data_IF_099887269517
#
_entry.id   IF_099887269517
#
_cell.length_a   1.000
_cell.length_b   1.000
_cell.length_c   1.000
_cell.angle_alpha   90.00
_cell.angle_beta   90.00
_cell.angle_gamma   90.00
#
_symmetry.space_group_name_H-M   'P 1'
#
loop_
_entity.id
_entity.type
_entity.pdbx_description
1 polymer ?
#
# COMPACT_ATOMS: atom_id res chain seq x y z
N UNK A 1 -0.31 4.22 -17.42
CA UNK A 1 -1.27 4.08 -16.70
C UNK A 1 -0.61 2.71 -16.08
N UNK A 2 0.11 2.20 -16.73
CA UNK A 2 0.46 0.74 -16.67
C UNK A 2 0.85 0.70 -15.24
N UNK A 3 2.02 1.74 -14.92
CA UNK A 3 3.21 1.40 -14.14
C UNK A 3 2.13 2.15 -12.86
N UNK A 4 1.68 2.96 -13.04
CA UNK A 4 0.82 3.16 -11.70
C UNK A 4 -0.28 1.94 -11.20
N UNK A 5 -0.23 1.05 -12.30
CA UNK A 5 -1.34 -0.37 -11.53
C UNK A 5 -0.39 -1.31 -11.63
N UNK A 6 0.58 -1.46 -11.71
CA UNK A 6 1.90 -2.47 -11.41
C UNK A 6 1.88 -1.98 -10.24
N UNK A 7 2.52 -0.38 -9.54
CA UNK A 7 2.59 -0.06 -8.47
C UNK A 7 1.34 -0.95 -7.37
N UNK A 8 -0.02 -0.83 -7.59
CA UNK A 8 -1.19 -1.52 -7.06
C UNK A 8 -1.12 -2.74 -6.90
N UNK A 9 -0.79 -3.52 -7.94
CA UNK A 9 -0.26 -4.92 -7.92
C UNK A 9 0.32 -5.17 -6.61
N UNK A 10 1.52 -4.26 -6.96
CA UNK A 10 3.18 -4.37 -5.59
C UNK A 10 2.25 -4.17 -4.41
N UNK A 11 1.82 -3.09 -4.09
CA UNK A 11 0.98 -3.04 -2.76
C UNK A 11 0.00 -4.01 -2.66
N UNK A 12 -0.78 -5.02 -3.16
CA UNK A 12 -1.19 -5.84 -2.92
C UNK A 12 -0.60 -6.83 -2.77
N UNK A 13 0.73 -6.86 -2.69
CA UNK A 13 1.14 -8.18 -2.49
C UNK A 13 2.28 -7.85 -1.61
N UNK A 14 2.41 -6.96 -1.79
CA UNK A 14 3.54 -6.69 0.09
C UNK A 14 2.59 -6.62 1.28
N UNK A 15 1.28 -6.09 1.07
CA UNK A 15 0.26 -6.33 1.87
C UNK A 15 0.20 -7.68 3.37
N UNK A 16 0.26 -8.93 2.06
CA UNK A 16 0.13 -10.13 2.85
C UNK A 16 1.40 -10.44 3.15
N UNK A 17 2.58 -9.73 2.40
CA UNK A 17 3.86 -10.18 2.59
C UNK A 17 4.37 -9.57 3.92
N UNK A 18 3.51 -8.79 4.18
CA UNK A 18 3.98 -7.79 5.52
C UNK A 18 2.93 -8.42 6.64
N UNK A 19 1.94 -8.80 6.47
CA UNK A 19 1.04 -9.82 7.14
C UNK A 19 2.13 -11.61 7.94
N UNK A 20 2.25 -11.67 7.08
CA UNK A 20 3.61 -12.83 6.99
C UNK A 20 4.19 -12.47 8.20
N UNK A 21 5.60 -11.61 7.73
CA UNK A 21 6.65 -11.30 8.54
C UNK A 21 6.03 -10.83 9.85
N UNK A 22 4.51 -10.27 9.80
CA UNK A 22 3.92 -9.26 11.21
C UNK A 22 4.20 -10.70 12.46
N UNK A 23 3.32 -11.78 11.63
CA UNK A 23 3.63 -12.75 12.69
C UNK A 23 4.35 -13.80 13.10
N UNK A 24 5.46 -13.46 12.31
CA UNK A 24 6.97 -14.61 12.32
C UNK A 24 7.66 -13.66 13.52
N UNK A 25 8.08 -12.47 13.00
CA UNK A 25 8.78 -11.78 13.74
C UNK A 25 8.19 -10.39 14.24
N UNK A 26 7.52 -9.34 13.66
CA UNK A 26 7.33 -8.01 13.70
C UNK A 26 6.37 -8.00 14.93
N UNK A 27 5.65 -8.68 15.25
CA UNK A 27 4.83 -9.23 16.86
C UNK A 27 5.94 -8.81 18.22
N UNK A 28 7.00 -9.19 17.78
CA UNK A 28 8.03 -9.57 19.04
C UNK A 28 8.77 -8.17 19.24
N UNK A 29 8.35 -6.80 18.49
CA UNK A 29 9.43 -5.99 18.29
C UNK A 29 8.41 -4.71 18.77
N UNK A 30 7.22 -4.96 18.05
CA UNK A 30 6.23 -3.82 17.92
C UNK A 30 5.05 -4.23 17.55
N UNK A 31 3.52 -3.98 18.37
CA UNK A 31 2.26 -4.44 17.69
C UNK A 31 1.81 -3.56 16.58
N UNK A 32 2.21 -2.38 16.71
CA UNK A 32 1.93 -1.50 15.44
C UNK A 32 3.58 -1.26 14.36
N UNK A 33 4.13 -2.61 14.40
CA UNK A 33 5.44 -2.22 13.29
C UNK A 33 5.08 -2.78 11.81
N UNK A 34 3.55 -3.00 11.84
CA UNK A 34 3.05 -3.54 10.03
C UNK A 34 2.41 -2.38 9.67
N UNK A 35 1.82 -1.46 10.72
CA UNK A 35 1.16 -0.04 10.37
C UNK A 35 2.56 0.86 9.86
N UNK A 36 3.65 0.96 10.79
CA UNK A 36 4.86 1.75 10.82
C UNK A 36 5.58 1.39 9.13
N UNK A 37 5.54 0.14 8.87
CA UNK A 37 6.23 -0.32 7.54
C UNK A 37 5.31 -0.17 6.59
N UNK A 38 3.96 0.18 6.75
CA UNK A 38 2.54 0.38 5.81
C UNK A 38 3.11 1.65 5.53
N UNK A 39 3.49 2.36 6.32
CA UNK A 39 3.47 3.85 6.56
C UNK A 39 4.70 4.33 5.46
N UNK A 40 5.97 3.43 5.93
CA UNK A 40 7.64 3.76 5.51
C UNK A 40 6.96 3.55 3.80
N UNK A 41 6.27 2.33 3.41
CA UNK A 41 6.17 2.06 1.90
C UNK A 41 5.81 3.03 1.13
N UNK A 42 4.27 3.60 1.84
CA UNK A 42 3.64 4.75 1.18
C UNK A 42 4.67 5.54 0.90
N UNK A 43 5.47 6.29 2.03
CA UNK A 43 5.95 7.23 1.30
C UNK A 43 7.48 7.03 0.78
N UNK A 44 7.68 5.65 0.37
CA UNK A 44 8.60 5.44 -0.43
C UNK A 44 7.94 5.42 -2.29
N UNK A 45 6.50 4.56 -2.00
CA UNK A 45 5.93 4.63 -3.49
C UNK A 45 5.06 5.98 -3.96
N UNK A 46 5.34 6.74 -3.05
CA UNK A 46 4.39 8.58 -3.01
C UNK A 46 5.75 8.92 -3.70
N UNK A 47 6.93 9.08 -3.15
CA UNK A 47 8.36 9.94 -3.23
C UNK A 47 8.43 9.51 -4.67
N UNK A 48 8.35 7.84 -5.17
CA UNK A 48 8.85 7.40 -6.29
C UNK A 48 8.34 8.48 -7.48
N UNK A 49 6.99 8.00 -7.02
CA UNK A 49 5.73 8.69 -8.01
C UNK A 49 6.37 10.23 -8.33
N UNK A 50 6.01 10.89 -7.49
CA UNK A 50 6.46 12.08 -7.40
C UNK A 50 7.82 12.60 -8.44
N UNK A 51 8.89 12.09 -7.90
CA UNK A 51 10.10 11.78 -8.13
C UNK A 51 10.07 11.59 -9.90
N UNK A 52 9.62 10.50 -10.26
CA UNK A 52 9.15 10.33 -11.84
C UNK A 52 8.58 11.41 -12.43
N UNK A 53 7.08 11.71 -11.73
CA UNK A 53 5.81 12.98 -12.32
C UNK A 53 6.90 14.08 -12.93
N UNK A 54 7.90 14.94 -11.94
CA UNK A 54 8.51 15.95 -12.03
C UNK A 54 9.89 15.73 -12.40
N UNK A 55 9.92 14.54 -13.24
CA UNK A 55 11.08 14.31 -14.28
C UNK A 55 12.53 14.65 -13.46
N UNK A 56 12.82 14.37 -12.15
CA UNK A 56 13.79 14.58 -11.23
C UNK A 56 14.68 13.31 -11.32
N UNK A 57 14.00 11.63 -11.70
CA UNK A 57 14.86 10.90 -12.01
C UNK A 57 14.26 10.58 -13.25
N UNK A 58 15.52 10.37 -14.48
CA UNK A 58 15.64 10.46 -15.82
C UNK A 58 16.32 8.99 -15.72
N UNK A 59 15.27 8.07 -16.42
CA UNK A 59 16.10 6.58 -16.21
C UNK A 59 16.86 6.76 -17.73
N UNK A 60 17.89 7.39 -18.46
CA UNK A 60 18.21 7.60 -19.80
C UNK A 60 17.67 6.73 -20.57
N UNK A 61 18.13 5.61 -20.60
CA UNK A 61 18.04 4.88 -22.23
C UNK A 61 16.56 4.10 -22.14
N UNK A 62 15.92 4.29 -21.18
CA UNK A 62 14.30 4.18 -20.87
C UNK A 62 13.61 4.82 -20.98
N UNK A 63 14.12 6.45 -20.91
CA UNK A 63 12.61 7.02 -21.18
C UNK A 63 12.95 7.74 -19.97
N UNK A 64 12.06 9.35 -19.49
CA UNK A 64 11.61 10.01 -18.72
C UNK A 64 11.32 9.50 -17.58
N UNK A 65 10.87 9.81 -16.52
CA UNK A 65 10.37 9.05 -15.34
C UNK A 65 9.12 9.25 -15.50
N UNK A 66 8.84 10.20 -16.41
CA UNK A 66 6.99 10.41 -16.26
C UNK A 66 6.99 9.42 -17.63
N UNK A 67 7.44 8.77 -18.70
CA UNK A 67 7.35 7.75 -19.51
C UNK A 67 7.45 6.41 -18.89
N UNK A 68 8.01 6.23 -18.10
CA UNK A 68 7.94 5.09 -16.91
C UNK A 68 7.10 5.09 -16.15
N UNK A 69 6.53 6.10 -15.41
CA UNK A 69 5.49 6.09 -14.85
C UNK A 69 4.06 5.64 -15.76
N UNK A 70 4.14 5.94 -16.75
CA UNK A 70 3.21 5.74 -17.81
C UNK A 70 3.34 4.19 -18.62
N UNK A 71 4.47 3.92 -18.83
CA UNK A 71 4.64 2.86 -19.63
C UNK A 71 5.48 1.55 -19.27
N UNK A 72 5.80 1.69 -17.91
CA UNK A 72 6.19 0.04 -16.95
C UNK A 72 5.66 -0.57 -16.84
N UNK A 73 6.00 -2.02 -17.51
CA UNK A 73 7.48 -2.33 -17.89
C UNK A 73 7.62 -2.57 -19.31
N UNK A 74 6.32 -2.15 -20.16
CA UNK A 74 6.46 -2.97 -21.53
C UNK A 74 6.10 -1.28 -22.14
N UNK A 75 7.22 -0.73 -23.11
CA UNK A 75 6.73 0.63 -24.10
C UNK A 75 5.78 0.37 -24.93
N UNK A 76 4.20 0.89 -24.41
CA UNK A 76 3.06 0.56 -25.44
C UNK A 76 2.95 1.46 -26.38
N UNK A 77 4.00 2.79 -26.38
CA UNK A 77 4.21 3.92 -27.54
C UNK A 77 2.77 5.17 -26.58
N UNK A 78 2.45 4.82 -25.35
CA UNK A 78 1.79 6.11 -25.05
C UNK A 78 2.62 6.90 -25.07
N UNK A 79 2.37 7.89 -25.78
CA UNK A 79 2.85 9.39 -25.72
C UNK A 79 3.48 10.01 -24.43
N UNK A 80 4.11 10.30 -23.97
CA UNK A 80 4.03 11.45 -22.71
C UNK A 80 3.43 12.37 -22.46
N UNK A 81 3.81 13.23 -23.41
CA UNK A 81 4.02 14.75 -23.85
C UNK A 81 2.57 15.17 -23.72
N UNK A 82 1.67 14.40 -23.66
CA UNK A 82 0.13 14.95 -23.49
C UNK A 82 -0.14 14.82 -21.58
N UNK A 83 1.06 15.58 -20.90
CA UNK A 83 1.27 15.99 -19.69
C UNK A 83 0.34 16.79 -19.17
N UNK A 84 -1.22 16.75 -19.92
CA UNK A 84 -2.14 16.89 -18.43
C UNK A 84 -2.06 16.43 -17.53
N UNK A 85 -1.83 16.25 -16.03
CA UNK A 85 -2.02 16.03 -15.27
C UNK A 85 -3.31 14.92 -15.18
N UNK A 86 -3.26 13.90 -15.23
CA UNK A 86 -4.82 13.15 -15.86
C UNK A 86 -5.05 12.63 -14.11
N UNK A 87 -6.63 13.63 -14.27
CA UNK A 87 -7.22 13.13 -13.08
C UNK A 87 -7.05 11.78 -12.10
N UNK A 88 -7.07 11.12 -13.57
CA UNK A 88 -7.55 9.09 -12.71
C UNK A 88 -5.84 8.71 -12.52
N UNK A 89 -4.75 9.29 -12.50
CA UNK A 89 -3.45 9.22 -11.93
C UNK A 89 -2.83 9.66 -10.79
N UNK A 90 -4.00 11.03 -10.36
CA UNK A 90 -3.99 11.49 -8.90
C UNK A 90 -4.94 10.30 -8.33
N UNK A 91 -6.01 10.33 -8.86
CA UNK A 91 -7.26 9.55 -8.28
C UNK A 91 -6.72 8.40 -7.53
N UNK A 92 -5.64 7.17 -9.12
CA UNK A 92 -4.98 6.00 -8.42
C UNK A 92 -3.29 6.43 -7.54
N UNK A 93 -2.94 7.51 -7.60
CA UNK A 93 -1.80 7.82 -6.64
C UNK A 93 -2.27 7.80 -5.30
N UNK A 94 -3.61 8.77 -4.76
CA UNK A 94 -4.03 8.87 -4.27
C UNK A 94 -4.68 7.58 -3.04
N UNK A 95 -4.90 6.36 -4.12
CA UNK A 95 -5.64 5.71 -3.86
C UNK A 95 -4.44 4.11 -2.94
N UNK A 96 -3.36 4.45 -3.58
CA UNK A 96 -2.91 3.46 -2.90
C UNK A 96 -2.73 3.44 -1.17
N UNK A 97 -2.50 3.75 -0.60
CA UNK A 97 -3.10 3.61 0.73
C UNK A 97 -4.15 2.08 1.28
N UNK A 98 -5.68 2.91 0.04
CA UNK A 98 -6.19 1.73 0.27
C UNK A 98 -5.69 0.44 -0.01
N UNK A 99 -5.20 -0.08 -1.01
CA UNK A 99 -5.02 -1.04 -1.91
C UNK A 99 -3.93 -1.64 -0.88
N UNK A 100 -2.92 -1.23 -0.30
CA UNK A 100 -1.79 -1.59 0.80
C UNK A 100 -2.77 -1.98 1.94
N UNK A 101 -3.88 -1.37 2.52
CA UNK A 101 -4.27 -1.93 3.53
C UNK A 101 -5.31 -2.56 3.20
N UNK A 102 -5.83 -2.93 2.05
CA UNK A 102 -6.28 -4.21 1.47
C UNK A 102 -5.90 -5.44 1.58
N UNK A 103 -4.63 -5.40 1.44
CA UNK A 103 -4.03 -6.56 0.64
C UNK A 103 -3.36 -6.92 2.14
N UNK A 104 -3.06 -6.36 2.96
CA UNK A 104 -2.43 -6.45 4.34
C UNK A 104 -3.63 -7.49 5.36
N UNK A 105 -4.95 -6.44 4.91
CA UNK A 105 -5.99 -7.72 5.66
C UNK A 105 -6.41 -8.92 5.01
N UNK A 106 -5.80 -9.07 3.76
CA UNK A 106 -6.45 -10.51 3.31
C UNK A 106 -5.06 -11.41 3.58
N UNK A 107 -3.69 -10.51 3.88
CA UNK A 107 -2.61 -11.49 5.01
C UNK A 107 -3.19 -11.42 6.21
N UNK A 108 -4.07 -11.07 6.73
CA UNK A 108 -4.12 -11.44 8.28
C UNK A 108 -5.00 -12.32 8.19
N UNK A 109 -5.84 -12.16 7.12
CA UNK A 109 -7.43 -13.63 7.57
C UNK A 109 -6.64 -14.93 6.85
N UNK A 110 -5.69 -14.82 6.09
CA UNK A 110 -4.71 -15.65 5.61
C UNK A 110 -3.91 -16.48 6.86
N UNK A 111 -2.85 -15.37 7.08
CA UNK A 111 -2.14 -15.94 8.09
C UNK A 111 -2.74 -16.41 9.77
N UNK A 112 -4.29 -15.10 9.96
CA UNK A 112 -4.75 -15.74 10.94
C UNK A 112 -4.18 -14.71 11.80
N UNK A 113 -4.99 -13.63 12.49
CA UNK A 113 -3.95 -12.65 13.34
C UNK A 113 -5.86 -12.23 14.59
N UNK A 114 -5.90 -12.54 15.56
CA UNK A 114 -6.25 -12.51 16.51
C UNK A 114 -6.60 -10.81 16.94
N UNK A 115 -8.17 -10.22 17.60
CA UNK A 115 -8.76 -9.30 17.90
C UNK A 115 -7.46 -8.20 18.30
N UNK A 116 -6.85 -8.97 19.57
CA UNK A 116 -6.01 -8.47 20.84
C UNK A 116 -4.81 -8.15 20.06
N UNK A 117 -5.00 -8.36 18.88
CA UNK A 117 -3.06 -8.07 18.56
C UNK A 117 -3.13 -7.01 17.45
N UNK A 118 -4.38 -6.34 16.78
CA UNK A 118 -4.57 -5.09 16.03
C UNK A 118 -4.16 -3.95 16.11
N UNK A 119 -3.73 -3.40 17.27
CA UNK A 119 -3.18 -2.05 17.78
C UNK A 119 -3.74 -1.01 16.69
N UNK A 120 -2.96 -0.01 16.36
CA UNK A 120 -3.79 0.79 15.60
C UNK A 120 -4.20 0.44 14.24
N UNK A 121 -4.06 -0.55 14.16
CA UNK A 121 -4.73 -1.32 12.41
C UNK A 121 -5.63 -1.62 12.63
N UNK A 122 -6.47 -1.59 13.99
CA UNK A 122 -7.88 -2.02 14.30
C UNK A 122 -8.44 -0.72 14.22
N UNK A 123 -8.28 0.19 13.87
CA UNK A 123 -9.36 1.74 13.26
C UNK A 123 -9.40 1.97 12.13
N UNK A 124 -8.01 1.08 11.44
CA UNK A 124 -8.30 1.29 9.86
C UNK A 124 -8.61 -0.01 9.17
N UNK A 125 -9.18 -0.88 9.86
CA UNK A 125 -9.90 -2.02 9.60
C UNK A 125 -11.23 -1.37 8.92
N UNK A 126 -11.52 -2.91 8.10
CA UNK A 126 -12.66 -2.00 7.12
C UNK A 126 -13.47 -3.35 8.05
N UNK A 127 -14.74 -2.88 7.92
CA UNK A 127 -15.82 -3.55 9.64
C UNK A 127 -15.91 -4.53 9.03
N UNK A 128 -16.51 -5.74 9.54
CA UNK A 128 -16.98 -7.15 8.72
C UNK A 128 -18.33 -7.12 9.55
N UNK A 129 -19.31 -7.07 8.82
CA UNK A 129 -20.72 -7.26 8.84
C UNK A 129 -20.78 -8.49 9.80
N UNK A 130 -21.26 -7.88 10.95
CA UNK A 130 -21.46 -8.77 12.04
C UNK A 130 -20.57 -8.93 13.39
N UNK A 131 -19.53 -8.17 13.41
CA UNK A 131 -18.75 -7.85 14.08
C UNK A 131 -19.09 -7.12 15.61
N UNK A 132 -19.55 -7.74 16.61
CA UNK A 132 -19.76 -7.12 17.95
C UNK A 132 -18.54 -6.74 18.50
N UNK A 133 -18.38 -5.06 18.91
CA UNK A 133 -17.21 -4.96 19.33
C UNK A 133 -16.98 -5.56 20.92
N UNK A 134 -15.73 -5.71 21.09
CA UNK A 134 -15.08 -6.41 22.00
C UNK A 134 -15.78 -5.35 23.48
N UNK A 135 -16.90 -5.64 24.16
CA UNK A 135 -17.12 -5.04 25.37
C UNK A 135 -16.52 -5.44 26.21
N UNK A 136 -16.24 -4.23 26.44
CA UNK A 136 -14.76 -4.39 28.07
C UNK A 136 -14.84 -5.12 29.13
N UNK A 137 -14.56 -6.26 29.13
CA UNK A 137 -14.58 -7.49 29.96
C UNK A 137 -14.15 -6.64 31.53
N UNK A 138 -15.58 -5.99 31.99
CA UNK A 138 -15.71 -5.31 33.39
C UNK A 138 -14.64 -6.97 34.13
N UNK A 139 -13.79 -5.98 34.83
CA UNK A 139 -13.10 -6.48 35.90
C UNK A 139 -14.14 -6.98 36.93
N UNK A 140 -14.52 -8.39 37.21
CA UNK A 140 -15.41 -8.84 38.00
C UNK A 140 -13.98 -9.24 38.94
N UNK A 141 -13.93 -8.30 40.25
CA UNK A 141 -12.80 -9.14 41.12
C UNK A 141 -13.71 -10.22 41.86
#
# INVERSE_FOLDING_TARGET
MIGFILSIILLLILGPIIAWAYKRKLRKINKDASVLLGMLIMVIFWGFGALCYFNIINFGSFGTGQEIMWNFPFNFGIDPTNINLDGYAIILFLSYPFWYLWGLERGYDWVGRRPHQQGIAYLMRFPKKGEEYPKDRKKMK
#
